data_IF_178385212536
#
_entry.id   IF_178385212536
#
_cell.length_a   1.000
_cell.length_b   1.000
_cell.length_c   1.000
_cell.angle_alpha   90.00
_cell.angle_beta   90.00
_cell.angle_gamma   90.00
#
_symmetry.space_group_name_H-M   'P 1'
#
loop_
_entity.id
_entity.type
_entity.pdbx_description
1 polymer ?
#
# COMPACT_ATOMS: atom_id res chain seq x y z
N UNK A 1 -2.61 -17.29 -3.23
CA UNK A 1 -3.59 -18.07 -3.02
C UNK A 1 -4.92 -18.29 -2.84
N UNK A 2 -6.26 -18.09 -3.22
CA UNK A 2 -7.19 -17.28 -2.85
C UNK A 2 -8.12 -18.70 -1.99
N UNK A 3 -8.34 -18.26 -1.04
CA UNK A 3 -8.95 -18.81 0.13
C UNK A 3 -10.44 -18.88 0.14
N UNK A 4 -11.15 -19.53 0.74
CA UNK A 4 -13.08 -18.82 0.96
C UNK A 4 -12.86 -18.17 2.31
N UNK A 5 -11.35 -18.00 2.87
CA UNK A 5 -11.42 -17.05 3.87
C UNK A 5 -11.52 -15.18 3.57
N UNK A 6 -10.13 -15.34 2.07
CA UNK A 6 -10.07 -14.17 2.02
C UNK A 6 -10.74 -13.54 0.81
N UNK A 7 -11.32 -14.57 0.39
CA UNK A 7 -12.89 -14.18 -0.40
C UNK A 7 -13.82 -13.55 0.24
N UNK A 8 -14.20 -14.46 1.65
CA UNK A 8 -14.83 -13.74 2.12
C UNK A 8 -14.61 -11.94 2.77
N UNK A 9 -13.29 -12.13 2.97
CA UNK A 9 -12.75 -10.97 3.81
C UNK A 9 -12.99 -9.71 2.49
N UNK A 10 -12.92 -10.34 1.46
CA UNK A 10 -13.06 -8.95 0.01
C UNK A 10 -14.15 -8.97 -0.04
N UNK A 11 -15.08 -9.95 -0.24
CA UNK A 11 -16.74 -9.19 -0.21
C UNK A 11 -16.98 -8.06 0.87
N UNK A 12 -16.20 -8.31 2.00
CA UNK A 12 -16.97 -7.40 3.18
C UNK A 12 -16.16 -6.53 3.10
N UNK A 13 -14.85 -6.06 2.54
CA UNK A 13 -14.28 -4.88 3.18
C UNK A 13 -13.55 -4.55 1.82
N UNK A 14 -13.65 -4.70 0.78
CA UNK A 14 -13.91 -4.24 -0.55
C UNK A 14 -14.92 -3.90 -1.54
N UNK A 15 -16.23 -4.72 -1.42
CA UNK A 15 -16.87 -4.71 -2.12
C UNK A 15 -17.84 -3.62 -2.03
N UNK A 16 -18.20 -3.38 -0.85
CA UNK A 16 -19.51 -2.51 -0.62
C UNK A 16 -18.82 -0.71 -0.90
N UNK A 17 -17.18 -0.68 -1.10
CA UNK A 17 -16.50 0.71 -1.96
C UNK A 17 -16.55 0.61 -3.14
N UNK A 18 -16.70 -0.83 -3.59
CA UNK A 18 -17.18 -1.00 -4.99
C UNK A 18 -17.94 -0.06 -5.77
N UNK A 19 -18.97 -0.81 -4.82
CA UNK A 19 -20.49 -0.70 -5.06
C UNK A 19 -21.58 0.79 -5.09
N UNK A 20 -20.90 1.58 -3.74
CA UNK A 20 -20.80 3.12 -3.93
C UNK A 20 -19.90 3.64 -4.49
N UNK A 21 -19.38 3.32 -5.18
CA UNK A 21 -18.17 4.19 -6.13
C UNK A 21 -19.21 5.18 -6.88
N UNK A 22 -18.64 6.71 -7.25
CA UNK A 22 -19.01 7.62 -7.99
C UNK A 22 -18.57 7.35 -9.09
N UNK A 23 -19.19 6.58 -10.31
CA UNK A 23 -18.74 5.76 -11.73
C UNK A 23 -18.45 7.27 -12.18
N UNK A 24 -19.42 7.88 -11.91
CA UNK A 24 -19.50 8.94 -13.02
C UNK A 24 -18.34 10.07 -12.76
N UNK A 25 -17.78 10.21 -11.59
CA UNK A 25 -16.66 11.27 -11.11
C UNK A 25 -15.75 10.27 -11.87
N UNK A 26 -15.47 9.11 -11.36
CA UNK A 26 -14.15 8.14 -11.50
C UNK A 26 -13.79 8.36 -12.94
N UNK A 27 -14.78 8.06 -14.06
CA UNK A 27 -14.45 8.40 -15.10
C UNK A 27 -14.26 9.70 -15.86
N UNK A 28 -14.67 10.92 -15.04
CA UNK A 28 -13.84 11.98 -15.63
C UNK A 28 -12.91 12.15 -15.06
N UNK A 29 -12.15 12.09 -13.87
CA UNK A 29 -10.76 11.73 -13.38
C UNK A 29 -9.57 10.81 -14.28
N UNK A 30 -10.26 9.25 -15.07
CA UNK A 30 -9.38 8.31 -15.30
C UNK A 30 -8.41 8.74 -16.17
N UNK A 31 -9.23 9.87 -17.25
CA UNK A 31 -7.95 10.60 -18.53
C UNK A 31 -6.82 11.05 -18.00
N UNK A 32 -6.52 11.75 -16.24
CA UNK A 32 -5.68 12.38 -15.99
C UNK A 32 -4.84 12.06 -14.23
N UNK A 33 -5.34 10.66 -14.19
CA UNK A 33 -4.94 9.95 -12.80
C UNK A 33 -3.18 10.10 -13.40
N UNK A 34 -2.83 9.64 -14.33
CA UNK A 34 -1.48 9.35 -14.38
C UNK A 34 -0.31 10.79 -14.83
N UNK A 35 -0.63 12.17 -14.75
CA UNK A 35 -0.36 13.10 -14.98
C UNK A 35 -0.40 13.81 -13.60
N UNK A 36 0.70 14.06 -12.55
CA UNK A 36 0.85 14.88 -11.58
C UNK A 36 1.64 16.32 -12.01
N UNK A 37 1.41 17.53 -12.22
CA UNK A 37 2.22 18.40 -12.53
C UNK A 37 3.06 19.00 -12.00
N UNK A 38 3.44 17.83 -11.07
CA UNK A 38 5.26 18.01 -10.16
C UNK A 38 5.72 16.38 -10.41
N UNK A 39 6.55 16.47 -9.49
CA UNK A 39 7.23 15.10 -9.33
C UNK A 39 7.17 14.60 -8.28
N UNK A 40 5.91 13.50 -8.15
CA UNK A 40 5.90 13.26 -6.46
C UNK A 40 6.39 12.35 -5.74
N UNK A 41 7.79 11.76 -6.94
CA UNK A 41 8.98 10.94 -6.16
C UNK A 41 9.81 12.05 -5.74
N UNK A 42 9.66 13.15 -5.93
CA UNK A 42 10.98 14.43 -5.31
C UNK A 42 10.28 15.08 -4.32
N UNK A 43 10.42 14.32 -2.92
CA UNK A 43 10.30 15.02 -1.90
C UNK A 43 10.96 16.56 -1.73
N UNK A 44 10.64 17.65 -1.20
CA UNK A 44 11.39 18.81 -0.78
C UNK A 44 12.46 18.43 0.44
N UNK A 45 12.50 17.26 1.03
CA UNK A 45 13.19 17.03 1.95
C UNK A 45 12.98 15.42 2.59
N UNK A 46 14.12 14.30 2.71
CA UNK A 46 13.80 13.18 3.38
C UNK A 46 13.17 13.49 4.47
N UNK A 47 12.12 11.90 4.59
CA UNK A 47 11.03 11.66 5.68
C UNK A 47 11.96 10.85 6.56
N UNK A 48 12.11 11.35 8.27
CA UNK A 48 13.38 11.07 8.69
C UNK A 48 12.41 10.33 10.00
N UNK A 49 11.22 10.15 9.86
CA UNK A 49 10.08 9.23 10.75
C UNK A 49 10.14 7.55 10.31
N UNK A 50 9.88 6.79 11.30
CA UNK A 50 9.32 5.75 11.22
C UNK A 50 8.21 5.25 9.74
N UNK A 51 8.74 4.59 9.01
CA UNK A 51 8.08 4.28 7.74
C UNK A 51 7.99 2.92 7.13
N UNK A 52 7.02 2.30 6.59
CA UNK A 52 6.15 0.90 6.34
C UNK A 52 5.96 0.94 5.23
N UNK A 53 6.70 0.35 4.25
CA UNK A 53 6.43 0.16 2.63
C UNK A 53 5.96 -0.88 2.58
N UNK A 54 4.92 -1.79 2.18
CA UNK A 54 4.91 -2.79 2.09
C UNK A 54 3.57 -3.35 0.47
N UNK A 55 4.57 -4.43 0.01
CA UNK A 55 3.88 -4.51 -1.56
C UNK A 55 3.99 -5.84 -1.65
N UNK A 56 3.16 -5.95 -2.25
CA UNK A 56 2.57 -7.69 -3.11
C UNK A 56 3.70 -7.98 -4.32
N UNK A 57 4.55 -9.17 -4.04
CA UNK A 57 5.29 -9.51 -5.01
C UNK A 57 4.51 -9.65 -6.47
N UNK A 58 3.34 -9.85 -6.53
CA UNK A 58 2.18 -10.57 -7.51
C UNK A 58 1.45 -9.23 -8.05
N UNK A 59 1.12 -8.21 -7.28
CA UNK A 59 0.74 -7.28 -7.73
C UNK A 59 0.88 -6.38 -8.76
N UNK A 60 -0.18 -6.96 -9.71
CA UNK A 60 -0.43 -6.78 -11.16
C UNK A 60 -0.95 -4.84 -11.51
N UNK A 61 -1.37 -4.19 -10.16
CA UNK A 61 -1.80 -3.03 -10.67
C UNK A 61 -0.75 -1.99 -10.29
N UNK A 62 0.39 -2.27 -9.07
CA UNK A 62 1.34 -1.59 -8.85
C UNK A 62 2.47 -2.41 -8.75
N UNK A 63 3.43 -1.96 -9.34
CA UNK A 63 4.45 -2.60 -9.17
C UNK A 63 5.47 -2.87 -8.04
N UNK A 64 5.86 -3.72 -7.48
CA UNK A 64 6.53 -3.69 -5.97
C UNK A 64 7.99 -2.94 -6.39
N UNK A 65 8.48 -2.86 -8.24
CA UNK A 65 9.72 -2.38 -8.31
C UNK A 65 9.50 -0.07 -8.16
N UNK A 66 8.34 0.02 -8.70
CA UNK A 66 8.10 1.53 -8.44
C UNK A 66 8.24 2.26 -7.40
N UNK A 67 8.11 1.01 -6.46
CA UNK A 67 7.91 2.02 -4.47
C UNK A 67 9.11 1.62 -4.65
N UNK A 68 10.23 0.66 -5.21
CA UNK A 68 11.34 0.77 -4.81
C UNK A 68 12.43 1.79 -5.03
N UNK A 69 12.06 2.70 -5.80
CA UNK A 69 12.39 3.92 -6.74
C UNK A 69 12.76 5.05 -5.76
N UNK A 70 11.85 4.93 -4.76
CA UNK A 70 12.12 6.41 -3.51
C UNK A 70 12.40 5.96 -2.78
N UNK A 71 12.77 4.53 -1.85
CA UNK A 71 13.30 4.06 -1.29
C UNK A 71 14.10 5.43 -0.10
N UNK A 72 15.06 5.86 -0.76
CA UNK A 72 15.93 6.61 -0.38
C UNK A 72 15.20 7.94 0.15
N UNK A 73 14.28 8.16 -0.44
CA UNK A 73 13.71 9.78 0.63
C UNK A 73 13.07 9.14 1.87
N UNK A 74 12.73 7.66 2.34
CA UNK A 74 12.58 7.34 3.58
C UNK A 74 13.20 7.02 4.64
N UNK A 75 14.84 7.22 4.77
CA UNK A 75 16.20 6.87 5.39
C UNK A 75 15.79 5.27 6.41
N UNK A 76 14.40 5.32 7.15
CA UNK A 76 14.12 5.11 8.19
C UNK A 76 12.77 3.99 8.02
N UNK A 77 12.61 3.96 6.55
CA UNK A 77 11.51 2.94 6.30
C UNK A 77 12.16 1.47 6.00
N UNK A 78 10.95 0.51 6.81
CA UNK A 78 10.96 -0.73 6.49
C UNK A 78 10.56 -0.86 4.90
N UNK A 79 11.23 -1.79 4.23
CA UNK A 79 10.44 -2.10 2.88
C UNK A 79 10.58 -3.60 2.99
N UNK A 80 8.79 -4.06 2.22
CA UNK A 80 8.92 -5.71 2.62
C UNK A 80 8.29 -5.60 1.36
N UNK A 81 8.52 -7.00 0.31
CA UNK A 81 7.97 -7.41 -0.19
C UNK A 81 7.07 -8.65 -0.46
N UNK A 82 6.02 -9.35 -0.23
CA UNK A 82 5.41 -10.02 0.15
C UNK A 82 4.78 -10.98 -0.59
N UNK A 83 6.00 -12.35 -0.87
CA UNK A 83 5.28 -13.08 -2.06
C UNK A 83 4.14 -13.83 -1.11
N UNK A 84 3.43 -14.11 -2.34
CA UNK A 84 1.98 -14.63 -2.41
C UNK A 84 0.94 -14.07 -2.52
N UNK A 85 1.23 -12.88 -2.61
CA UNK A 85 0.71 -11.33 -2.33
C UNK A 85 0.60 -10.03 -3.40
N UNK A 86 -1.00 -10.11 -3.94
CA UNK A 86 -0.88 -9.05 -4.91
C UNK A 86 -1.36 -7.98 -4.28
N UNK A 87 -2.44 -7.29 -4.98
CA UNK A 87 -3.09 -5.69 -4.31
C UNK A 87 -3.62 -5.52 -2.78
N UNK A 88 -4.06 -6.82 -2.61
CA UNK A 88 -4.89 -6.93 -1.42
C UNK A 88 -3.89 -7.87 -0.45
N UNK A 89 -2.55 -6.91 -0.73
CA UNK A 89 -1.64 -8.22 0.30
C UNK A 89 -2.02 -8.06 1.89
N UNK A 90 -3.12 -7.08 2.58
CA UNK A 90 -3.78 -7.23 3.85
C UNK A 90 -4.78 -8.48 4.07
N UNK A 91 -5.19 -8.95 3.22
CA UNK A 91 -5.99 -10.40 3.04
C UNK A 91 -5.31 -11.55 2.74
N UNK A 92 -4.38 -11.09 1.87
CA UNK A 92 -4.17 -12.08 1.54
C UNK A 92 -2.62 -13.09 2.16
N UNK A 93 -2.27 -12.28 2.59
CA UNK A 93 -0.76 -12.30 4.03
C UNK A 93 -1.15 -11.51 5.48
N UNK A 94 -2.51 -11.74 5.89
CA UNK A 94 -2.91 -11.40 6.69
C UNK A 94 -1.91 -11.09 7.73
N UNK A 95 -1.35 -12.23 8.21
CA UNK A 95 -0.70 -12.75 9.47
C UNK A 95 1.12 -11.69 9.52
N UNK A 96 1.45 -11.76 8.36
CA UNK A 96 2.93 -10.88 7.69
C UNK A 96 2.46 -9.87 8.01
N UNK A 97 1.17 -8.97 7.15
CA UNK A 97 0.93 -7.57 6.76
C UNK A 97 0.45 -7.15 8.75
N UNK A 98 0.00 -7.66 9.61
CA UNK A 98 -0.42 -7.48 11.18
C UNK A 98 0.89 -7.23 11.87
N UNK A 99 1.60 -8.61 11.71
CA UNK A 99 3.13 -8.44 12.53
C UNK A 99 3.90 -7.08 11.83
N UNK A 100 4.22 -6.64 10.69
CA UNK A 100 5.14 -5.93 9.92
C UNK A 100 4.63 -4.57 10.61
N UNK A 101 3.11 -3.91 10.17
CA UNK A 101 2.09 -3.19 11.00
C UNK A 101 2.36 -3.01 12.58
N UNK A 102 2.00 -4.09 13.51
CA UNK A 102 2.15 -3.85 14.76
C UNK A 102 3.67 -3.18 14.95
N UNK A 103 5.05 -4.39 14.67
CA UNK A 103 6.34 -3.54 14.82
C UNK A 103 6.55 -2.09 14.27
N UNK A 104 5.70 -1.69 13.32
CA UNK A 104 5.88 -0.19 12.88
C UNK A 104 5.40 0.43 13.57
N UNK A 105 4.34 0.25 14.47
CA UNK A 105 3.44 1.03 15.44
C UNK A 105 3.93 0.92 16.76
N UNK A 106 5.34 0.26 17.20
CA UNK A 106 5.82 0.02 18.23
C UNK A 106 7.01 1.42 18.21
N UNK A 107 7.33 1.13 16.80
CA UNK A 107 8.80 2.24 16.53
C UNK A 107 8.02 3.67 16.47
N UNK A 108 6.78 3.73 16.10
CA UNK A 108 6.23 5.30 16.00
C UNK A 108 5.65 5.31 17.57
N UNK A 109 5.44 4.61 18.43
CA UNK A 109 5.42 5.13 19.73
C UNK A 109 6.39 5.24 20.76
N UNK A 110 7.77 4.64 20.38
CA UNK A 110 8.87 4.80 20.72
C UNK A 110 9.46 6.39 20.05
N UNK A 111 8.76 7.04 19.11
CA UNK A 111 9.50 8.64 18.83
C UNK A 111 9.02 9.33 19.45
N UNK A 112 7.20 8.83 19.47
CA UNK A 112 6.57 10.13 20.49
C UNK A 112 6.66 10.50 21.75
N UNK A 113 7.59 9.12 22.47
CA UNK A 113 8.00 9.01 23.89
C UNK A 113 8.98 10.48 23.80
#
# INVERSE_FOLDING_TARGET
>A
MQTRSHWSRFVKEIVPGIVKADNQFLERLQPTVDEFSFDVDKLPSRFEKPVLILVGRQDHWVGYQDAWAILENYPRATFAVLDRAGHALQIEQDNLFNSLVNEWLDRVEEILR
#
